data_IF_806560009253
#
_entry.id   IF_806560009253
#
_cell.length_a   1.000
_cell.length_b   1.000
_cell.length_c   1.000
_cell.angle_alpha   90.00
_cell.angle_beta   90.00
_cell.angle_gamma   90.00
#
_symmetry.space_group_name_H-M   'P 1'
#
loop_
_entity.id
_entity.type
_entity.pdbx_description
1 polymer ?
#
# COMPACT_ATOMS: atom_id res chain seq x y z
N UNK A 1 0.59 -25.52 -26.66
CA UNK A 1 0.32 -24.02 -27.01
C UNK A 1 -1.20 -24.21 -25.76
N UNK A 2 -1.85 -25.03 -25.11
CA UNK A 2 -2.63 -25.40 -24.25
C UNK A 2 -2.05 -24.91 -22.92
N UNK A 3 -0.72 -26.01 -22.25
CA UNK A 3 -0.47 -25.93 -21.49
C UNK A 3 0.10 -24.43 -20.48
N UNK A 4 0.64 -23.68 -21.52
CA UNK A 4 1.14 -22.47 -21.05
C UNK A 4 0.17 -20.96 -21.12
N UNK A 5 -1.31 -21.58 -21.85
CA UNK A 5 -2.59 -20.85 -21.49
C UNK A 5 -2.87 -20.73 -20.23
N UNK A 6 -2.89 -22.36 -19.69
CA UNK A 6 -3.38 -22.37 -18.31
C UNK A 6 -2.67 -21.84 -17.44
N UNK A 7 -1.13 -21.98 -17.38
CA UNK A 7 0.06 -21.31 -16.51
C UNK A 7 0.19 -19.62 -16.55
N UNK A 8 -0.66 -19.14 -17.71
CA UNK A 8 -1.24 -17.65 -17.84
C UNK A 8 -2.19 -16.93 -17.08
N UNK A 9 -3.21 -18.44 -17.50
CA UNK A 9 -4.29 -17.68 -16.54
C UNK A 9 -4.26 -18.05 -15.16
N UNK A 10 -3.68 -19.32 -14.49
CA UNK A 10 -3.36 -19.46 -13.04
C UNK A 10 -2.32 -17.97 -12.33
N UNK A 11 -1.54 -17.63 -12.96
CA UNK A 11 -0.81 -16.55 -12.64
C UNK A 11 -1.65 -15.12 -12.76
N UNK A 12 -2.18 -14.99 -14.11
CA UNK A 12 -3.30 -13.83 -13.74
C UNK A 12 -4.72 -14.29 -12.71
N UNK A 13 -4.92 -14.88 -12.76
CA UNK A 13 -6.18 -15.13 -11.20
C UNK A 13 -5.33 -15.14 -10.13
N UNK A 14 -3.89 -16.19 -9.48
CA UNK A 14 -3.34 -15.60 -8.48
C UNK A 14 -3.12 -14.36 -8.12
N UNK A 15 -2.79 -13.34 -9.23
CA UNK A 15 -2.55 -11.66 -9.22
C UNK A 15 -3.73 -11.35 -8.55
N UNK A 16 -5.05 -11.19 -9.32
CA UNK A 16 -6.31 -10.90 -9.33
C UNK A 16 -6.75 -11.50 -7.81
N UNK A 17 -6.33 -12.32 -7.09
CA UNK A 17 -6.75 -12.79 -6.04
C UNK A 17 -5.49 -11.75 -4.58
N UNK A 18 -4.18 -11.35 -4.87
CA UNK A 18 -3.78 -10.82 -4.23
C UNK A 18 -3.80 -9.17 -3.96
N UNK A 19 -4.62 -8.61 -5.55
CA UNK A 19 -5.05 -7.24 -5.62
C UNK A 19 -6.39 -7.21 -4.81
N UNK A 20 -7.12 -8.30 -5.11
CA UNK A 20 -8.90 -7.97 -3.84
C UNK A 20 -7.98 -8.48 -2.94
N UNK A 21 -7.07 -9.21 -1.97
CA UNK A 21 -6.86 -9.37 -0.60
C UNK A 21 -6.20 -7.92 -0.09
N UNK A 22 -5.26 -6.89 -0.87
CA UNK A 22 -4.86 -5.83 -0.40
C UNK A 22 -5.64 -4.59 -0.79
N UNK A 23 -6.77 -4.79 -1.29
CA UNK A 23 -7.91 -4.05 -1.21
C UNK A 23 -8.92 -4.24 0.10
N UNK A 24 -9.05 -5.45 0.16
CA UNK A 24 -9.60 -5.94 1.83
C UNK A 24 -8.81 -5.79 2.78
N UNK A 25 -8.15 -5.67 2.27
CA UNK A 25 -6.98 -4.96 3.94
C UNK A 25 -7.02 -3.45 3.85
N UNK A 26 -7.28 -2.66 2.71
CA UNK A 26 -7.11 -1.20 2.49
C UNK A 26 -8.51 -0.90 3.15
N UNK A 27 -9.26 -1.53 3.05
CA UNK A 27 -10.25 -1.33 3.38
C UNK A 27 -11.02 -1.42 4.87
N UNK A 28 -10.33 -2.60 5.41
CA UNK A 28 -10.07 -2.72 6.70
C UNK A 28 -9.47 -1.86 7.37
N UNK A 29 -8.70 -1.31 7.21
CA UNK A 29 -7.67 -0.42 7.89
C UNK A 29 -7.93 0.88 8.27
N UNK A 30 -8.78 1.38 6.95
CA UNK A 30 -9.69 2.44 7.16
C UNK A 30 -10.74 2.59 7.76
N UNK A 31 -11.49 1.52 7.64
CA UNK A 31 -12.70 1.74 9.20
C UNK A 31 -12.19 1.52 10.25
N UNK A 32 -11.15 0.34 10.15
CA UNK A 32 -10.92 0.70 12.15
C UNK A 32 -10.07 1.99 12.73
N UNK A 33 -9.50 3.01 11.44
CA UNK A 33 -9.24 4.04 11.50
C UNK A 33 -10.53 5.16 12.22
N UNK A 34 -11.70 4.69 11.36
CA UNK A 34 -12.81 5.42 11.36
C UNK A 34 -13.61 5.31 13.05
N UNK A 35 -12.91 4.20 13.78
CA UNK A 35 -13.54 3.78 14.94
C UNK A 35 -12.70 4.41 16.04
N UNK A 36 -11.71 5.38 15.26
CA UNK A 36 -10.67 5.74 16.62
C UNK A 36 -9.79 4.38 17.20
N UNK A 37 -9.40 3.56 16.65
CA UNK A 37 -8.88 2.24 16.71
C UNK A 37 -7.43 2.95 17.39
N UNK A 38 -6.86 3.43 17.10
CA UNK A 38 -5.47 3.75 17.68
C UNK A 38 -5.76 4.20 18.96
N UNK A 39 -6.25 4.81 19.72
CA UNK A 39 -6.18 5.39 20.81
C UNK A 39 -6.71 4.20 21.67
N UNK A 40 -7.89 3.71 21.61
CA UNK A 40 -8.64 2.38 22.40
C UNK A 40 -7.81 1.28 22.22
N UNK A 41 -7.39 0.56 21.10
CA UNK A 41 -6.69 -0.71 21.33
C UNK A 41 -5.51 -0.87 21.94
N UNK A 42 -4.51 0.02 21.06
CA UNK A 42 -3.11 0.12 21.81
C UNK A 42 -3.07 0.39 22.75
N UNK A 43 -3.67 1.01 23.32
CA UNK A 43 -3.67 1.31 25.10
C UNK A 43 -4.08 -0.04 25.56
N UNK A 44 -5.30 -0.90 25.73
CA UNK A 44 -5.82 -1.54 25.87
C UNK A 44 -5.54 -3.28 25.65
N UNK A 45 -5.12 -3.32 24.37
CA UNK A 45 -4.33 -4.80 24.41
C UNK A 45 -3.22 -4.83 23.64
N UNK A 46 -2.23 -3.63 24.31
CA UNK A 46 -0.29 -3.79 24.30
C UNK A 46 -0.27 -4.48 22.83
N UNK A 47 -0.69 -4.24 21.81
CA UNK A 47 -0.39 -4.57 20.69
C UNK A 47 0.29 -3.21 19.86
N UNK A 48 0.92 -3.58 18.80
CA UNK A 48 1.22 -2.21 18.01
C UNK A 48 0.42 -1.93 16.53
N UNK A 49 0.26 -0.74 16.33
CA UNK A 49 -0.85 -0.64 15.23
C UNK A 49 -0.35 -1.19 14.46
N UNK A 50 -1.49 -1.40 13.75
CA UNK A 50 -1.97 -2.06 12.66
C UNK A 50 -1.98 -1.81 11.33
N UNK A 51 -0.93 -2.36 10.31
CA UNK A 51 -0.18 -1.22 9.21
C UNK A 51 -1.15 -2.24 8.33
N UNK A 52 -1.14 -1.20 7.19
CA UNK A 52 -2.16 -1.70 6.24
C UNK A 52 -1.22 -3.00 5.07
N UNK A 53 -0.58 -3.48 5.35
CA UNK A 53 0.34 -4.78 4.93
C UNK A 53 -0.23 -6.02 5.80
N UNK A 54 -0.83 -5.79 7.03
CA UNK A 54 -0.18 -6.56 8.36
C UNK A 54 -0.59 -7.90 8.09
N UNK A 55 -1.94 -8.26 7.54
CA UNK A 55 -2.48 -9.68 7.58
C UNK A 55 -2.43 -9.90 5.98
N UNK A 56 -2.07 -9.32 5.54
CA UNK A 56 -1.97 -9.56 3.45
C UNK A 56 -0.66 -10.78 3.54
N UNK A 57 0.78 -10.08 4.39
CA UNK A 57 1.74 -10.89 4.05
C UNK A 57 1.70 -11.89 5.65
N UNK A 58 2.45 -13.38 4.87
CA UNK A 58 3.33 -13.93 6.03
C UNK A 58 3.64 -13.11 6.36
N UNK A 59 3.98 -13.17 8.11
CA UNK A 59 4.99 -12.46 9.05
C UNK A 59 4.93 -13.48 9.79
N UNK A 60 5.52 -13.14 11.52
CA UNK A 60 5.45 -13.76 12.66
C UNK A 60 4.07 -14.53 12.83
N UNK A 61 3.55 -15.63 12.25
CA UNK A 61 2.58 -16.02 12.41
C UNK A 61 2.03 -16.22 13.85
N UNK A 62 2.60 -16.28 14.96
CA UNK A 62 2.19 -16.47 16.29
C UNK A 62 1.50 -14.43 16.91
N UNK A 63 2.81 -13.75 16.26
CA UNK A 63 1.99 -12.71 16.35
C UNK A 63 0.93 -12.20 15.87
N UNK A 64 0.93 -12.51 14.48
CA UNK A 64 -0.64 -12.09 13.98
C UNK A 64 -1.64 -12.91 13.91
N UNK A 65 -1.68 -13.91 14.40
CA UNK A 65 -2.66 -14.79 15.30
C UNK A 65 -3.02 -13.91 16.65
N UNK A 66 -2.26 -13.72 17.55
CA UNK A 66 -2.53 -12.92 18.76
C UNK A 66 -2.87 -11.79 18.44
N UNK A 67 -3.08 -10.90 17.47
CA UNK A 67 -2.90 -9.86 16.81
C UNK A 67 -4.20 -10.28 16.18
N UNK A 68 -5.08 -10.69 15.55
CA UNK A 68 -5.97 -11.19 15.13
C UNK A 68 -7.21 -11.54 16.29
N UNK A 69 -6.73 -12.46 17.06
CA UNK A 69 -7.50 -12.61 18.59
C UNK A 69 -7.91 -11.13 19.16
N UNK A 70 -6.87 -10.43 19.45
CA UNK A 70 -7.17 -9.15 19.97
C UNK A 70 -7.93 -8.29 19.74
N UNK A 71 -7.76 -8.22 17.82
CA UNK A 71 -8.49 -7.28 17.34
C UNK A 71 -10.06 -7.63 17.37
N UNK A 72 -10.42 -9.12 17.01
CA UNK A 72 -11.47 -10.20 16.96
C UNK A 72 -12.26 -9.48 18.58
N UNK A 73 -11.68 -9.66 19.87
CA UNK A 73 -11.95 -9.50 20.76
C UNK A 73 -12.50 -8.09 21.28
N UNK A 74 -11.89 -7.17 20.78
CA UNK A 74 -11.74 -5.63 20.90
C UNK A 74 -13.33 -5.43 20.15
N UNK A 75 -13.50 -5.91 18.92
CA UNK A 75 -14.53 -5.80 18.01
C UNK A 75 -16.23 -6.42 18.21
N UNK A 76 -15.62 -7.57 18.86
CA UNK A 76 -16.77 -7.82 19.71
C UNK A 76 -17.67 -7.37 20.46
N UNK A 77 -16.45 -6.89 21.67
CA UNK A 77 -16.43 -6.10 22.96
C UNK A 77 -17.28 -4.64 22.72
N UNK A 78 -16.99 -3.97 21.37
CA UNK A 78 -17.56 -2.98 20.88
C UNK A 78 -19.31 -3.12 20.64
N UNK A 79 -19.19 -4.24 19.74
CA UNK A 79 -20.88 -4.57 19.08
C UNK A 79 -21.21 -4.92 20.74
N UNK A 80 -20.97 -5.77 21.58
CA UNK A 80 -21.79 -6.18 22.99
C UNK A 80 -21.72 -5.14 24.03
N UNK A 81 -21.78 -4.18 23.84
CA UNK A 81 -21.57 -2.89 24.83
C UNK A 81 -20.70 -3.23 26.25
N UNK A 82 -20.03 -4.39 26.73
CA UNK A 82 -19.85 -4.79 27.55
C UNK A 82 -18.09 -5.77 27.00
N UNK A 83 -17.20 -5.48 28.42
CA UNK A 83 -16.00 -5.91 27.95
C UNK A 83 -15.84 -7.71 28.37
N UNK A 84 -16.99 -7.86 28.10
CA UNK A 84 -16.72 -9.68 29.09
C UNK A 84 -15.82 -10.79 27.98
N UNK A 85 -16.12 -10.44 27.00
CA UNK A 85 -14.92 -11.41 26.43
C UNK A 85 -13.36 -11.25 26.10
N UNK A 86 -12.80 -11.35 26.69
CA UNK A 86 -11.29 -11.58 26.43
C UNK A 86 -10.98 -12.80 26.21
N UNK A 87 -10.14 -13.22 25.04
CA UNK A 87 -9.38 -14.21 24.19
C UNK A 87 -7.73 -13.87 25.37
N UNK A 88 -7.24 -15.08 25.57
CA UNK A 88 -5.97 -14.61 26.54
C UNK A 88 -5.19 -15.59 25.08
N UNK A 89 -3.95 -14.92 25.43
CA UNK A 89 -2.92 -15.37 24.07
C UNK A 89 -2.18 -17.25 24.22
N UNK A 90 -2.82 -17.75 25.76
CA UNK A 90 -2.00 -18.87 25.65
C UNK A 90 -2.81 -19.54 25.66
N UNK A 91 -4.67 -19.54 25.45
CA UNK A 91 -5.56 -21.26 25.34
C UNK A 91 -5.16 -21.85 23.77
N UNK A 92 -5.78 -22.69 23.69
CA UNK A 92 -5.41 -23.83 22.20
C UNK A 92 -5.69 -22.57 20.89
N UNK A 93 -4.86 -22.42 20.13
CA UNK A 93 -5.34 -21.93 18.83
C UNK A 93 -7.18 -22.32 18.68
N UNK A 94 -7.30 -23.82 18.43
CA UNK A 94 -8.58 -23.70 17.90
C UNK A 94 -9.63 -23.78 19.20
N UNK A 95 -9.57 -23.53 19.76
CA UNK A 95 -10.49 -23.59 20.96
C UNK A 95 -10.80 -21.92 20.95
N UNK A 96 -10.01 -21.39 20.91
CA UNK A 96 -9.47 -19.81 20.51
C UNK A 96 -10.36 -19.21 19.32
N UNK A 97 -10.09 -19.83 18.20
CA UNK A 97 -10.88 -19.66 17.27
C UNK A 97 -12.78 -20.13 17.19
N UNK A 98 -12.41 -21.09 17.91
CA UNK A 98 -14.25 -21.67 18.01
C UNK A 98 -14.77 -20.36 18.83
N UNK A 99 -14.23 -19.69 20.02
CA UNK A 99 -14.95 -18.87 21.09
C UNK A 99 -15.44 -17.52 19.98
N UNK A 100 -14.21 -17.06 19.33
CA UNK A 100 -14.59 -15.94 18.20
C UNK A 100 -15.53 -16.28 17.51
N UNK A 101 -15.60 -17.44 16.75
CA UNK A 101 -16.85 -17.74 15.73
C UNK A 101 -17.87 -17.98 16.44
N UNK A 102 -18.12 -18.20 17.33
CA UNK A 102 -19.60 -18.66 18.13
C UNK A 102 -19.83 -17.23 18.78
N UNK A 103 -18.62 -16.23 19.32
CA UNK A 103 -19.52 -15.18 19.40
C UNK A 103 -19.88 -13.81 18.24
N UNK A 104 -19.11 -14.35 17.18
CA UNK A 104 -19.05 -13.47 15.55
C UNK A 104 -20.71 -13.83 15.47
N UNK A 105 -21.31 -15.09 15.30
CA UNK A 105 -21.97 -15.72 15.16
C UNK A 105 -23.36 -15.32 14.89
N UNK A 106 -23.25 -14.21 16.23
CA UNK A 106 -24.58 -13.45 16.78
C UNK A 106 -24.75 -12.27 16.01
N UNK A 107 -23.56 -11.68 15.52
CA UNK A 107 -23.67 -10.32 14.33
C UNK A 107 -23.57 -10.56 13.31
N UNK A 108 -22.61 -11.32 12.81
CA UNK A 108 -22.56 -12.18 11.00
C UNK A 108 -22.61 -13.33 10.77
N UNK A 109 -22.68 -13.22 9.46
CA UNK A 109 -23.32 -14.82 8.89
C UNK A 109 -21.87 -15.31 8.64
N UNK A 110 -21.04 -16.31 9.09
CA UNK A 110 -20.53 -17.35 9.07
C UNK A 110 -20.17 -18.54 8.87
N UNK A 111 -21.56 -18.95 7.71
CA UNK A 111 -21.63 -20.32 6.31
C UNK A 111 -20.04 -20.46 5.87
N UNK A 112 -19.64 -19.17 5.40
CA UNK A 112 -18.54 -19.70 4.64
C UNK A 112 -16.97 -19.61 5.96
N UNK A 113 -17.47 -19.66 6.86
CA UNK A 113 -16.10 -19.48 7.73
C UNK A 113 -15.58 -21.33 8.56
N UNK A 114 -17.06 -21.90 8.35
CA UNK A 114 -17.09 -23.06 9.27
C UNK A 114 -16.85 -24.26 8.44
N UNK A 115 -16.00 -24.52 7.46
CA UNK A 115 -15.69 -24.97 6.78
C UNK A 115 -13.88 -25.06 6.47
N UNK A 116 -13.52 -23.76 7.10
CA UNK A 116 -11.80 -23.24 6.60
C UNK A 116 -11.28 -22.77 8.21
N UNK A 117 -11.89 -23.35 9.20
CA UNK A 117 -11.52 -22.89 10.45
C UNK A 117 -9.60 -23.36 10.36
N UNK A 118 -8.71 -24.02 10.10
CA UNK A 118 -7.80 -24.41 9.96
C UNK A 118 -6.43 -23.29 9.28
N UNK A 119 -7.70 -22.15 8.67
CA UNK A 119 -7.35 -21.38 7.64
C UNK A 119 -6.95 -19.92 8.88
N UNK A 120 -7.89 -20.08 9.76
CA UNK A 120 -7.81 -18.76 10.46
C UNK A 120 -6.52 -19.16 11.58
N UNK A 121 -5.83 -20.19 11.96
CA UNK A 121 -4.51 -20.47 12.13
C UNK A 121 -3.54 -19.89 11.75
N UNK A 122 -3.56 -19.68 10.95
CA UNK A 122 -2.35 -18.90 10.16
C UNK A 122 -2.15 -17.66 10.35
N UNK A 123 -3.43 -16.99 11.07
CA UNK A 123 -3.68 -15.47 11.40
C UNK A 123 -2.73 -14.40 10.48
N UNK A 124 -3.41 -14.48 8.78
CA UNK A 124 -3.27 -14.07 7.79
C UNK A 124 -4.06 -14.68 6.59
N UNK A 125 -4.08 -13.29 6.00
CA UNK A 125 -4.98 -14.07 4.71
C UNK A 125 -6.85 -13.65 4.39
N UNK A 126 -6.99 -14.35 3.31
CA UNK A 126 -8.05 -13.29 2.89
C UNK A 126 -9.89 -14.13 3.89
N UNK A 127 -9.42 -15.07 4.96
CA UNK A 127 -10.77 -15.41 5.51
C UNK A 127 -10.32 -14.95 6.51
N UNK A 128 -9.32 -14.32 7.05
CA UNK A 128 -9.07 -13.39 8.82
C UNK A 128 -9.36 -12.10 8.01
N UNK A 129 -9.30 -11.54 7.37
CA UNK A 129 -9.38 -10.15 6.94
C UNK A 129 -10.84 -9.76 6.33
N UNK A 130 -11.27 -11.26 6.29
CA UNK A 130 -12.70 -10.95 5.81
C UNK A 130 -13.53 -11.13 6.72
N UNK A 131 -13.11 -12.05 8.02
CA UNK A 131 -14.13 -11.86 9.07
C UNK A 131 -13.96 -10.67 9.54
N UNK A 132 -12.58 -9.75 9.75
CA UNK A 132 -12.48 -8.72 10.62
C UNK A 132 -13.66 -7.39 10.09
N UNK A 133 -13.55 -8.04 8.59
CA UNK A 133 -14.30 -6.58 7.91
C UNK A 133 -15.68 -7.09 8.12
N UNK A 134 -16.20 -7.44 7.65
CA UNK A 134 -17.66 -7.92 8.43
C UNK A 134 -18.02 -7.40 10.03
N UNK A 135 -17.27 -7.60 10.64
CA UNK A 135 -17.19 -7.28 12.32
C UNK A 135 -17.23 -5.66 12.09
N UNK A 136 -16.65 -4.89 11.63
CA UNK A 136 -15.81 -3.71 11.42
C UNK A 136 -17.27 -3.37 10.97
N UNK A 137 -17.77 -3.55 9.91
CA UNK A 137 -18.69 -2.99 9.28
C UNK A 137 -20.23 -3.09 10.03
N UNK A 138 -20.47 -4.28 11.02
CA UNK A 138 -21.48 -3.95 12.26
C UNK A 138 -21.16 -2.94 13.14
N UNK A 139 -19.79 -3.00 13.34
CA UNK A 139 -19.51 -1.84 14.37
C UNK A 139 -19.82 -0.33 13.99
N UNK A 140 -19.15 0.46 12.87
CA UNK A 140 -19.29 1.33 11.95
C UNK A 140 -21.32 1.59 11.69
N UNK A 141 -21.90 0.50 11.18
CA UNK A 141 -23.05 0.95 11.48
C UNK A 141 -23.79 0.80 12.99
N UNK A 142 -23.63 0.44 13.47
CA UNK A 142 -23.86 1.01 14.98
C UNK A 142 -23.98 2.13 15.90
N UNK A 143 -22.41 2.51 15.59
CA UNK A 143 -22.13 4.28 15.62
C UNK A 143 -22.29 4.78 14.90
N UNK A 144 -22.91 4.91 13.46
CA UNK A 144 -24.13 5.59 12.60
C UNK A 144 -25.08 5.55 13.14
N UNK A 145 -25.73 4.24 13.62
CA UNK A 145 -27.35 4.44 14.19
C UNK A 145 -27.07 4.78 15.72
N UNK A 146 -26.34 5.15 16.58
CA UNK A 146 -26.37 5.68 17.60
C UNK A 146 -26.15 6.97 17.42
N UNK A 147 -25.48 7.76 16.13
CA UNK A 147 -25.88 9.39 16.26
C UNK A 147 -27.57 9.54 15.75
N UNK A 148 -28.21 8.76 16.05
CA UNK A 148 -29.68 9.82 15.94
C UNK A 148 -29.56 10.97 15.73
N UNK A 149 -28.86 12.05 15.30
CA UNK A 149 -28.56 12.92 15.00
C UNK A 149 -27.89 13.33 13.84
N UNK A 150 -28.18 13.32 12.94
CA UNK A 150 -27.25 13.37 11.56
C UNK A 150 -26.61 14.85 11.35
N UNK A 151 -25.65 14.86 12.01
CA UNK A 151 -24.43 15.90 11.95
C UNK A 151 -23.27 15.28 12.03
N UNK A 152 -22.95 15.02 11.28
CA UNK A 152 -20.92 14.64 10.91
C UNK A 152 -21.04 15.82 10.98
N UNK A 153 -20.25 15.97 12.28
CA UNK A 153 -19.58 17.23 12.70
C UNK A 153 -18.09 17.03 12.29
N UNK A 154 -17.58 17.06 10.77
CA UNK A 154 -17.03 17.67 10.15
C UNK A 154 -15.92 18.39 10.82
N UNK A 155 -14.77 18.15 12.43
CA UNK A 155 -13.89 19.12 12.80
C UNK A 155 -12.49 19.44 11.83
N UNK A 156 -12.38 20.32 11.20
CA UNK A 156 -11.16 21.09 10.50
C UNK A 156 -10.06 20.76 11.40
N UNK A 157 -9.22 20.25 11.53
CA UNK A 157 -7.85 20.72 12.38
C UNK A 157 -7.21 21.57 11.77
N UNK A 158 -6.58 22.62 11.48
CA UNK A 158 -5.39 23.52 11.11
C UNK A 158 -4.46 22.34 11.35
N UNK A 159 -3.06 22.88 10.64
CA UNK A 159 -2.00 22.48 11.00
C UNK A 159 -1.63 22.51 12.17
N UNK A 160 -1.60 23.69 13.25
CA UNK A 160 -1.45 24.07 14.31
C UNK A 160 -2.47 23.14 15.37
N UNK A 161 -3.51 22.54 14.97
CA UNK A 161 -4.08 21.53 16.02
C UNK A 161 -5.61 22.31 16.67
N UNK A 162 -5.34 23.53 16.16
CA UNK A 162 -7.03 24.05 16.69
C UNK A 162 -8.25 23.93 15.21
N UNK A 163 -9.12 23.86 16.03
CA UNK A 163 -10.31 23.36 15.75
C UNK A 163 -10.89 24.72 15.06
N UNK A 164 -10.76 25.00 13.33
CA UNK A 164 -11.87 25.84 12.79
C UNK A 164 -13.54 25.73 12.64
N UNK A 165 -13.80 26.75 13.15
CA UNK A 165 -15.36 26.93 13.13
C UNK A 165 -16.11 27.78 12.06
N UNK A 166 -16.86 27.11 11.62
CA UNK A 166 -17.62 27.82 10.16
C UNK A 166 -18.85 27.65 10.72
N UNK A 167 -19.25 28.78 10.89
CA UNK A 167 -20.86 29.51 11.05
C UNK A 167 -21.49 28.79 9.99
N UNK A 168 -22.50 28.06 9.68
CA UNK A 168 -24.04 27.55 8.80
C UNK A 168 -24.56 28.21 9.55
N UNK A 169 -24.92 29.16 9.59
CA UNK A 169 -26.00 30.39 9.27
C UNK A 169 -25.96 30.91 7.35
N UNK A 170 -27.00 30.00 6.90
CA UNK A 170 -27.19 30.60 5.90
C UNK A 170 -27.80 29.43 4.20
N UNK A 171 -28.67 28.61 4.83
CA UNK A 171 -29.26 27.15 3.71
C UNK A 171 -30.71 26.78 4.21
N UNK A 172 -31.14 26.90 4.82
CA UNK A 172 -32.60 26.46 5.45
C UNK A 172 -33.68 27.23 4.32
N UNK A 173 -33.94 27.03 3.10
CA UNK A 173 -35.08 26.76 2.49
C UNK A 173 -35.03 25.76 1.31
N UNK A 174 -35.58 24.72 1.32
CA UNK A 174 -35.95 23.95 0.13
C UNK A 174 -37.24 23.05 0.72
N UNK A 175 -38.08 23.35 0.54
CA UNK A 175 -39.12 21.80 0.93
C UNK A 175 -39.30 20.74 -0.52
N UNK A 176 -38.72 19.79 -0.12
CA UNK A 176 -38.85 18.82 -1.07
C UNK A 176 -40.10 17.91 -0.43
N UNK A 177 -41.11 18.53 -1.48
CA UNK A 177 -42.71 17.77 -1.41
C UNK A 177 -42.53 16.63 -2.45
N UNK A 178 -42.91 15.14 -2.01
CA UNK A 178 -42.79 14.21 -2.53
C UNK A 178 -43.62 14.21 -3.99
N UNK A 179 -42.91 13.82 -5.26
CA UNK A 179 -43.65 13.55 -6.60
C UNK A 179 -43.44 12.34 -6.78
N UNK A 180 -43.91 11.39 -6.62
CA UNK A 180 -44.08 9.81 -6.81
C UNK A 180 -44.67 10.14 -8.45
N UNK A 181 -43.85 9.73 -9.58
CA UNK A 181 -43.93 9.70 -11.07
C UNK A 181 -44.23 7.86 -11.12
N UNK A 182 -45.32 7.23 -11.24
CA UNK A 182 -46.04 6.10 -11.46
C UNK A 182 -45.86 6.00 -13.37
N UNK A 183 -44.66 5.30 -13.52
CA UNK A 183 -44.70 4.60 -15.21
C UNK A 183 -45.69 3.99 -15.09
N UNK A 184 -46.73 4.46 -16.31
CA UNK A 184 -48.03 3.45 -16.94
C UNK A 184 -47.07 2.31 -17.99
N UNK A 185 -47.13 1.45 -17.80
CA UNK A 185 -46.38 0.65 -18.40
C UNK A 185 -47.21 -0.09 -20.01
N UNK A 186 -47.97 1.20 -20.96
CA UNK A 186 -48.73 0.98 -22.07
C UNK A 186 -48.27 1.16 -23.43
N UNK A 187 -46.55 1.17 -23.33
CA UNK A 187 -45.85 1.84 -24.23
C UNK A 187 -44.61 0.73 -24.85
N UNK A 188 -44.78 -0.42 -24.66
CA UNK A 188 -43.91 -1.44 -25.06
C UNK A 188 -44.27 -1.76 -26.80
N UNK A 189 -45.61 -1.91 -26.68
CA UNK A 189 -46.12 -2.44 -28.39
C UNK A 189 -45.67 -2.24 -29.91
N UNK A 190 -45.03 -1.16 -29.45
CA UNK A 190 -44.97 -0.41 -30.92
C UNK A 190 -43.41 -0.46 -31.46
N UNK A 191 -42.56 -1.20 -31.31
CA UNK A 191 -41.28 -1.49 -31.94
C UNK A 191 -41.42 -2.38 -33.12
N UNK A 192 -41.87 -2.00 -33.88
CA UNK A 192 -42.00 -3.02 -35.43
C UNK A 192 -40.52 -2.58 -35.94
N UNK A 193 -39.49 -3.46 -35.65
CA UNK A 193 -38.31 -3.17 -36.73
C UNK A 193 -38.12 -4.26 -37.84
N UNK A 194 -38.93 -2.81 -38.94
CA UNK A 194 -38.90 -3.19 -40.47
C UNK A 194 -37.33 -3.05 -40.72
N UNK A 195 -36.75 -4.14 -41.21
CA UNK A 195 -35.38 -4.29 -41.81
C UNK A 195 -36.18 -4.45 -43.50
N UNK A 196 -35.65 -3.23 -44.08
CA UNK A 196 -36.27 -3.36 -45.49
C UNK A 196 -35.86 -2.22 -46.44
N UNK A 197 -34.90 -2.52 -47.20
CA UNK A 197 -34.37 -1.63 -48.48
C UNK A 197 -34.89 -0.02 -48.57
N UNK A 198 -34.21 0.47 -48.37
CA UNK A 198 -34.86 1.76 -49.07
C UNK A 198 -33.85 1.75 -50.77
N UNK A 199 -35.18 1.69 -51.33
CA UNK A 199 -34.63 2.18 -52.87
C UNK A 199 -34.71 3.60 -53.11
N UNK A 200 -33.96 3.85 -53.66
CA UNK A 200 -33.22 5.63 -54.35
C UNK A 200 -34.35 5.72 -56.00
N UNK A 201 -35.48 5.59 -54.95
CA UNK A 201 -36.25 6.85 -56.23
C UNK A 201 -35.97 8.11 -57.03
N UNK A 202 -35.07 7.96 -57.63
CA UNK A 202 -35.23 9.32 -57.98
C UNK A 202 -36.57 9.94 -59.21
N UNK A 203 -36.21 11.39 -58.50
CA UNK A 203 -37.70 11.93 -59.54
C UNK A 203 -37.27 12.89 -60.67
N UNK A 204 -37.46 12.33 -61.76
CA UNK A 204 -37.33 12.56 -63.12
C UNK A 204 -38.51 13.54 -62.86
N UNK A 205 -38.32 14.93 -63.86
CA UNK A 205 -38.71 15.86 -64.02
C UNK A 205 -39.83 15.72 -65.19
N UNK A 206 -40.89 15.67 -65.60
CA UNK A 206 -41.46 15.46 -66.84
C UNK A 206 -40.92 16.92 -68.11
N UNK A 207 -40.71 16.57 -68.60
CA UNK A 207 -40.30 17.73 -70.02
C UNK A 207 -41.38 18.38 -70.74
N UNK A 208 -41.73 18.97 -70.67
CA UNK A 208 -43.15 19.53 -71.24
C UNK A 208 -42.84 20.12 -72.48
N UNK A 209 -42.90 18.90 -73.73
CA UNK A 209 -43.26 19.27 -75.27
C UNK A 209 -44.13 18.93 -75.24
N UNK A 210 -45.51 19.73 -75.60
CA UNK A 210 -46.82 19.77 -76.64
C UNK A 210 -47.15 18.69 -77.19
N UNK A 211 -48.16 19.46 -77.83
CA UNK A 211 -49.43 19.11 -78.60
C UNK A 211 -49.99 17.78 -78.21
N UNK A 212 -50.93 17.93 -77.04
CA UNK A 212 -52.22 17.71 -77.18
C UNK A 212 -53.20 18.56 -76.37
N UNK A 213 -53.12 19.58 -76.51
CA UNK A 213 -54.28 20.70 -76.19
C UNK A 213 -55.30 20.91 -77.46
N UNK A 214 -56.86 20.54 -77.06
CA UNK A 214 -57.83 20.72 -77.73
C UNK A 214 -58.23 19.39 -78.56
N UNK A 215 -58.45 18.43 -77.99
CA UNK A 215 -59.83 17.41 -77.91
C UNK A 215 -60.59 17.79 -77.13
N UNK A 216 -61.22 18.42 -78.03
CA UNK A 216 -62.93 18.98 -76.83
C UNK A 216 -63.22 17.49 -76.41
N UNK A 217 -63.15 17.49 -74.87
CA UNK A 217 -63.29 16.34 -74.41
C UNK A 217 -65.06 16.58 -74.33
N UNK A 218 -65.78 15.91 -75.28
CA UNK A 218 -67.36 15.80 -75.29
C UNK A 218 -67.22 14.36 -74.81
N UNK A 219 -68.02 14.84 -73.08
CA UNK A 219 -68.49 13.51 -72.32
C UNK A 219 -69.76 13.04 -72.76
N UNK A 220 -69.31 11.79 -73.77
CA UNK A 220 -70.05 10.95 -73.93
C UNK A 220 -71.11 9.90 -72.54
N UNK A 221 -70.88 10.46 -71.37
CA UNK A 221 -70.92 9.96 -69.98
C UNK A 221 -72.53 10.11 -70.01
N UNK A 222 -73.22 9.12 -69.92
CA UNK A 222 -74.64 8.67 -70.03
C UNK A 222 -75.36 9.18 -68.35
N UNK A 223 -76.26 10.20 -68.24
CA UNK A 223 -76.20 10.46 -66.71
C UNK A 223 -76.70 9.62 -65.43
N UNK A 224 -76.44 7.93 -66.32
CA UNK A 224 -77.00 6.95 -65.85
C UNK A 224 -75.67 6.28 -65.17
N UNK A 225 -74.89 6.30 -65.77
CA UNK A 225 -73.48 6.00 -65.72
C UNK A 225 -72.75 6.71 -64.78
N UNK A 226 -72.95 7.88 -65.32
CA UNK A 226 -72.27 9.28 -64.01
C UNK A 226 -72.96 8.74 -62.70
N UNK A 227 -74.37 8.68 -62.54
CA UNK A 227 -74.96 8.33 -61.44
C UNK A 227 -74.15 6.90 -60.38
N UNK A 228 -74.00 5.66 -61.63
CA UNK A 228 -73.65 4.51 -60.87
C UNK A 228 -72.35 4.58 -60.61
N UNK A 229 -71.35 5.55 -61.52
CA UNK A 229 -69.79 5.57 -60.69
C UNK A 229 -69.80 6.67 -59.19
N UNK A 230 -70.99 7.40 -59.39
CA UNK A 230 -71.21 8.30 -58.19
C UNK A 230 -71.58 7.48 -56.54
N UNK A 231 -72.36 6.96 -57.22
CA UNK A 231 -72.95 6.03 -56.33
C UNK A 231 -72.01 4.29 -56.33
N UNK A 232 -70.88 4.07 -56.74
CA UNK A 232 -69.70 3.00 -56.37
C UNK A 232 -69.26 4.03 -56.09
N UNK A 233 -68.41 5.38 -56.17
CA UNK A 233 -67.13 6.18 -55.57
C UNK A 233 -67.81 6.62 -54.56
N UNK A 234 -69.55 6.74 -54.22
CA UNK A 234 -69.87 7.57 -52.51
C UNK A 234 -69.47 6.49 -51.46
N UNK A 235 -69.83 5.11 -51.63
CA UNK A 235 -69.30 4.51 -50.61
C UNK A 235 -67.54 4.49 -49.90
N UNK A 236 -66.76 4.74 -51.17
CA UNK A 236 -65.44 4.63 -50.90
C UNK A 236 -64.96 5.96 -50.67
N UNK A 237 -65.58 6.92 -51.20
CA UNK A 237 -65.20 8.43 -50.78
C UNK A 237 -65.98 8.71 -48.69
N UNK A 238 -66.96 7.69 -48.65
CA UNK A 238 -67.24 7.49 -47.65
C UNK A 238 -66.64 6.95 -46.78
N UNK A 239 -66.49 5.71 -47.40
CA UNK A 239 -65.37 4.35 -46.60
C UNK A 239 -64.10 5.47 -46.07
N UNK A 240 -63.54 5.90 -46.82
CA UNK A 240 -62.37 6.98 -46.75
C UNK A 240 -62.46 7.78 -45.57
N UNK A 241 -63.41 8.72 -46.13
CA UNK A 241 -63.62 10.02 -45.40
C UNK A 241 -64.52 10.36 -44.43
N UNK A 242 -65.61 9.60 -44.36
CA UNK A 242 -66.94 9.27 -43.63
C UNK A 242 -67.38 8.57 -42.84
N UNK A 243 -67.01 6.91 -43.35
CA UNK A 243 -67.25 5.97 -42.05
C UNK A 243 -66.26 5.59 -41.05
N UNK A 244 -65.62 6.71 -40.79
CA UNK A 244 -64.35 6.83 -39.82
C UNK A 244 -65.31 7.97 -39.00
N UNK A 245 -65.94 8.70 -39.60
CA UNK A 245 -66.13 9.30 -38.60
C UNK A 245 -68.18 10.26 -38.56
N UNK A 246 -69.09 9.70 -38.87
CA UNK A 246 -70.61 9.21 -38.69
C UNK A 246 -70.63 8.67 -36.99
N UNK A 247 -70.27 7.47 -37.48
CA UNK A 247 -70.27 6.75 -35.51
C UNK A 247 -69.03 6.61 -34.72
N UNK A 248 -68.87 7.53 -33.90
CA UNK A 248 -67.45 7.66 -33.13
C UNK A 248 -65.97 8.00 -33.51
N UNK A 249 -66.09 9.30 -32.92
CA UNK A 249 -64.28 9.95 -32.92
C UNK A 249 -64.38 10.89 -33.81
N UNK A 250 -64.49 12.11 -33.16
CA UNK A 250 -63.61 13.55 -33.75
C UNK A 250 -62.09 13.68 -33.37
N UNK A 251 -61.10 12.36 -33.83
CA UNK A 251 -59.87 11.87 -33.10
C UNK A 251 -59.34 11.71 -34.22
N UNK A 252 -59.97 11.01 -36.08
CA UNK A 252 -58.69 10.74 -36.73
C UNK A 252 -58.57 11.69 -37.87
N UNK A 253 -59.64 12.74 -37.73
CA UNK A 253 -59.43 13.85 -39.10
C UNK A 253 -58.42 14.97 -38.44
N UNK A 254 -58.22 14.66 -37.45
CA UNK A 254 -56.88 16.17 -36.36
C UNK A 254 -56.15 15.10 -35.90
N UNK A 255 -55.76 13.74 -36.21
CA UNK A 255 -54.61 12.93 -35.89
C UNK A 255 -53.16 14.04 -36.31
N UNK A 256 -53.25 14.13 -37.03
CA UNK A 256 -52.19 14.91 -37.54
C UNK A 256 -52.07 16.13 -37.12
N UNK A 257 -52.60 16.62 -36.97
CA UNK A 257 -52.92 18.38 -36.13
C UNK A 257 -52.85 17.82 -34.49
N UNK A 258 -52.77 17.01 -33.84
CA UNK A 258 -52.97 16.53 -32.92
C UNK A 258 -51.47 16.33 -32.52
N UNK A 259 -50.77 15.08 -33.25
CA UNK A 259 -49.67 15.20 -33.53
C UNK A 259 -48.91 16.28 -33.70
N UNK A 260 -48.74 17.00 -34.24
CA UNK A 260 -48.01 18.54 -34.57
C UNK A 260 -48.03 19.35 -33.71
N UNK A 261 -49.60 19.52 -33.00
CA UNK A 261 -49.66 20.35 -31.70
C UNK A 261 -48.23 19.85 -30.38
N UNK A 262 -49.18 18.07 -30.14
CA UNK A 262 -47.82 17.68 -29.42
C UNK A 262 -46.08 17.53 -29.73
N UNK A 263 -46.04 17.83 -31.19
CA UNK A 263 -44.93 17.80 -31.13
C UNK A 263 -44.17 19.16 -30.86
N UNK A 264 -45.32 20.42 -31.23
CA UNK A 264 -44.75 21.39 -30.37
C UNK A 264 -44.94 21.99 -29.17
N UNK A 265 -45.56 21.43 -28.34
CA UNK A 265 -45.04 20.78 -27.03
C UNK A 265 -43.79 20.35 -26.52
N UNK A 266 -43.45 19.09 -26.89
CA UNK A 266 -42.33 18.33 -27.39
C UNK A 266 -41.52 19.00 -27.62
N UNK A 267 -41.11 20.25 -28.58
CA UNK A 267 -40.36 20.98 -28.99
C UNK A 267 -40.47 21.95 -27.93
N UNK A 268 -40.99 22.20 -27.11
CA UNK A 268 -40.82 23.66 -25.98
C UNK A 268 -40.16 22.74 -24.64
N UNK A 269 -40.45 21.67 -24.24
CA UNK A 269 -40.54 20.86 -23.35
C UNK A 269 -38.94 20.51 -23.78
N UNK A 270 -38.36 19.93 -25.04
CA UNK A 270 -37.08 19.62 -25.06
C UNK A 270 -36.07 21.11 -25.09
N UNK A 271 -36.35 22.11 -25.50
CA UNK A 271 -36.25 23.36 -25.24
C UNK A 271 -35.73 24.04 -23.93
N UNK A 272 -36.58 23.59 -22.80
CA UNK A 272 -36.60 23.79 -21.36
C UNK A 272 -35.49 23.00 -20.92
N UNK A 273 -35.68 21.22 -21.23
CA UNK A 273 -34.62 20.50 -20.91
C UNK A 273 -33.25 20.85 -21.01
N UNK A 274 -33.40 21.10 -22.49
CA UNK A 274 -32.32 21.10 -23.13
C UNK A 274 -31.26 22.73 -22.25
N UNK A 275 -32.32 23.60 -22.33
CA UNK A 275 -31.71 25.14 -21.41
C UNK A 275 -30.69 24.87 -19.61
N UNK A 276 -31.95 23.92 -19.11
CA UNK A 276 -31.79 23.60 -17.75
C UNK A 276 -30.22 22.70 -17.98
N UNK A 277 -30.57 21.63 -18.21
CA UNK A 277 -28.96 20.53 -18.78
C UNK A 277 -28.03 21.33 -19.31
N UNK A 278 -27.75 22.45 -19.81
CA UNK A 278 -26.58 23.47 -20.31
C UNK A 278 -26.40 24.25 -19.80
N UNK A 279 -27.34 24.96 -18.47
CA UNK A 279 -27.08 25.24 -16.68
C UNK A 279 -26.21 24.32 -16.15
N UNK A 280 -26.59 23.49 -16.19
CA UNK A 280 -26.16 22.22 -15.17
C UNK A 280 -24.59 21.85 -15.51
N UNK A 281 -24.58 21.70 -16.61
CA UNK A 281 -22.92 21.48 -16.95
C UNK A 281 -22.18 22.23 -17.33
N UNK A 282 -22.78 23.73 -17.48
CA UNK A 282 -22.14 24.72 -17.29
C UNK A 282 -21.31 25.10 -15.63
N UNK A 283 -22.20 25.46 -14.79
CA UNK A 283 -22.02 25.18 -13.42
C UNK A 283 -21.36 24.02 -13.14
N UNK A 284 -21.68 22.47 -13.65
CA UNK A 284 -20.42 21.70 -13.34
C UNK A 284 -19.06 21.78 -14.09
N UNK A 285 -18.89 22.13 -15.17
CA UNK A 285 -17.67 22.62 -15.66
C UNK A 285 -16.98 24.02 -14.91
N UNK A 286 -17.53 25.23 -14.77
CA UNK A 286 -17.24 26.07 -13.45
C UNK A 286 -16.90 25.57 -12.07
N UNK A 287 -17.16 24.63 -11.53
CA UNK A 287 -16.98 23.86 -10.44
C UNK A 287 -15.82 23.03 -10.46
N UNK A 288 -15.58 21.91 -11.35
CA UNK A 288 -14.47 21.36 -11.83
C UNK A 288 -13.34 22.62 -12.29
N UNK A 289 -13.61 23.45 -12.87
CA UNK A 289 -12.60 24.64 -13.18
C UNK A 289 -11.88 25.36 -11.60
N UNK A 290 -12.76 25.59 -10.62
CA UNK A 290 -12.22 26.18 -9.52
C UNK A 290 -11.87 24.95 -8.68
N UNK A 291 -12.17 23.69 -9.10
CA UNK A 291 -11.48 22.36 -7.65
C UNK A 291 -10.08 22.43 -8.57
N UNK A 292 -10.05 22.39 -9.87
CA UNK A 292 -8.55 22.47 -10.55
C UNK A 292 -7.82 23.40 -10.04
N UNK A 293 -8.20 24.73 -10.27
CA UNK A 293 -7.61 25.41 -9.56
C UNK A 293 -7.54 25.78 -7.99
N UNK A 294 -7.96 25.16 -7.25
CA UNK A 294 -7.48 25.17 -5.80
C UNK A 294 -6.43 23.89 -5.92
N UNK A 295 -6.65 22.98 -6.75
CA UNK A 295 -5.55 21.56 -6.58
C UNK A 295 -3.81 22.50 -6.74
N UNK A 296 -4.21 23.35 -7.88
CA UNK A 296 -3.06 23.73 -8.34
C UNK A 296 -2.46 24.87 -7.52
N UNK A 297 -3.03 25.36 -6.74
CA UNK A 297 -2.37 26.15 -5.54
C UNK A 297 -2.20 25.41 -4.34
N UNK A 298 -2.85 23.91 -4.45
CA UNK A 298 -2.15 23.07 -3.28
C UNK A 298 -1.37 22.72 -3.90
N UNK A 299 -0.84 22.46 -5.28
CA UNK A 299 0.33 21.89 -5.41
C UNK A 299 1.58 22.39 -5.15
N UNK A 300 1.13 23.60 -5.85
CA UNK A 300 2.61 24.77 -5.95
C UNK A 300 2.68 24.76 -3.86
N UNK A 301 1.30 25.15 -3.28
CA UNK A 301 2.26 25.31 -1.89
C UNK A 301 3.01 24.25 -1.16
N UNK A 302 2.70 22.68 -1.84
CA UNK A 302 3.21 21.79 -1.45
C UNK A 302 4.70 21.68 -2.41
N UNK A 303 4.65 22.32 -3.15
CA UNK A 303 6.04 21.80 -3.84
C UNK A 303 7.03 22.92 -3.44
N UNK A 304 6.65 24.21 -3.00
CA UNK A 304 7.28 25.41 -2.57
C UNK A 304 7.66 24.62 -0.94
N UNK A 305 6.78 24.05 -0.37
CA UNK A 305 7.21 23.44 1.07
C UNK A 305 7.89 22.35 1.22
N UNK A 306 7.72 21.40 0.14
CA UNK A 306 8.47 20.35 0.19
C UNK A 306 10.21 20.71 -0.72
N UNK A 307 10.36 21.56 -1.55
CA UNK A 307 11.51 22.59 -1.92
C UNK A 307 12.50 23.08 -0.81
N UNK A 308 11.41 23.48 0.63
CA UNK A 308 12.31 23.57 1.69
C UNK A 308 12.71 23.02 2.48
N UNK A 309 11.83 21.62 2.71
CA UNK A 309 12.09 20.78 3.55
C UNK A 309 13.50 19.94 3.08
N UNK A 310 13.40 19.78 1.43
CA UNK A 310 14.52 19.30 0.95
C UNK A 310 15.74 20.01 1.25
N UNK A 311 15.49 21.22 0.34
CA UNK A 311 16.96 22.29 0.83
C UNK A 311 17.63 22.10 2.68
N UNK A 312 16.20 21.92 3.55
CA UNK A 312 16.95 21.90 5.07
C UNK A 312 17.67 20.37 4.87
N UNK A 313 16.70 19.34 4.41
CA UNK A 313 17.90 18.21 4.45
C UNK A 313 18.88 17.92 3.85
N UNK A 314 19.28 18.54 2.74
CA UNK A 314 20.63 18.24 1.93
C UNK A 314 21.27 19.37 3.01
N UNK A 315 20.78 20.30 3.71
CA UNK A 315 21.99 21.30 4.39
C UNK A 315 22.89 20.26 5.82
N UNK A 316 21.77 19.52 6.54
CA UNK A 316 21.81 18.44 7.49
C UNK A 316 22.37 17.36 7.18
N UNK A 317 22.55 16.85 5.62
CA UNK A 317 22.89 15.53 5.18
C UNK A 317 24.31 16.07 5.23
N UNK A 318 24.56 17.39 4.38
CA UNK A 318 26.44 18.16 4.12
C UNK A 318 27.10 18.18 5.66
N UNK A 319 25.88 18.33 6.64
CA UNK A 319 26.77 18.54 8.07
C UNK A 319 26.92 17.08 8.69
N UNK A 320 26.20 16.13 8.40
CA UNK A 320 26.52 14.64 8.69
C UNK A 320 27.57 14.37 7.97
N UNK A 321 27.85 14.64 6.25
CA UNK A 321 29.17 14.30 6.06
C UNK A 321 30.40 14.78 6.53
N UNK A 322 30.38 16.36 7.09
CA UNK A 322 31.42 17.05 7.19
C UNK A 322 31.94 16.68 8.42
N UNK A 323 30.65 16.14 9.38
CA UNK A 323 30.86 15.42 10.60
C UNK A 323 31.87 14.24 10.81
N UNK A 324 31.34 13.19 9.63
CA UNK A 324 31.45 12.15 9.27
C UNK A 324 33.32 12.25 8.98
N UNK A 325 33.88 12.55 8.34
CA UNK A 325 34.86 13.31 7.79
C UNK A 325 35.51 13.56 8.68
N UNK A 326 35.69 14.91 9.58
CA UNK A 326 35.93 15.04 10.70
C UNK A 326 36.27 14.22 11.38
N UNK A 327 35.36 12.75 11.94
CA UNK A 327 35.53 11.81 12.89
C UNK A 327 36.26 11.29 11.95
N UNK A 328 36.57 10.70 11.11
CA UNK A 328 37.20 9.80 10.61
C UNK A 328 39.04 9.94 10.47
N UNK A 329 39.29 11.17 9.98
CA UNK A 329 40.33 12.44 10.28
C UNK A 329 40.95 11.79 11.70
N UNK A 330 39.95 12.06 12.97
CA UNK A 330 40.50 12.22 13.74
C UNK A 330 40.80 10.94 14.60
N UNK A 331 40.00 9.34 14.03
CA UNK A 331 39.99 8.78 14.14
C UNK A 331 41.75 7.98 13.97
N UNK A 332 41.87 8.58 12.18
CA UNK A 332 42.78 8.13 11.66
C UNK A 332 43.72 8.56 12.86
N UNK A 333 44.04 9.98 13.10
CA UNK A 333 44.92 10.67 14.10
C UNK A 333 45.06 10.04 15.16
N UNK A 334 44.16 9.49 15.90
CA UNK A 334 44.18 8.85 17.48
C UNK A 334 44.94 7.06 16.85
N UNK A 335 44.68 6.64 15.57
CA UNK A 335 45.12 5.70 15.63
C UNK A 335 46.65 5.39 15.23
N UNK A 336 47.03 6.97 14.41
CA UNK A 336 48.33 6.71 14.32
C UNK A 336 49.42 6.95 15.90
N UNK A 337 48.85 8.25 16.46
CA UNK A 337 49.08 8.02 18.01
C UNK A 337 49.17 7.12 18.82
N UNK A 338 48.48 5.79 18.74
CA UNK A 338 48.48 4.62 19.41
C UNK A 338 49.24 4.13 18.95
N UNK A 339 49.74 4.17 17.55
CA UNK A 339 51.12 3.14 16.81
C UNK A 339 51.94 3.84 17.40
N UNK A 340 52.25 5.19 17.44
CA UNK A 340 53.20 5.78 17.69
C UNK A 340 53.82 5.65 19.47
N UNK A 341 52.74 5.25 20.21
CA UNK A 341 53.03 5.12 21.60
C UNK A 341 53.12 3.39 21.68
N UNK A 342 52.41 2.67 20.93
CA UNK A 342 53.33 1.32 20.89
C UNK A 342 55.03 1.39 20.72
N UNK A 343 54.91 1.63 19.58
CA UNK A 343 56.60 1.75 18.91
C UNK A 343 57.82 2.60 20.51
N UNK A 344 57.13 3.50 21.03
CA UNK A 344 57.93 4.52 22.16
C UNK A 344 57.72 2.91 23.18
N UNK A 345 56.92 2.57 23.50
CA UNK A 345 56.19 1.71 24.15
C UNK A 345 57.61 -0.02 24.63
N UNK A 346 57.68 -0.15 23.29
CA UNK A 346 58.62 -1.23 22.50
C UNK A 346 59.98 -0.77 22.43
N UNK A 347 60.24 0.75 22.18
CA UNK A 347 61.81 1.40 22.43
C UNK A 347 62.35 1.66 24.15
N UNK A 348 61.29 1.77 24.78
CA UNK A 348 61.28 1.58 26.16
C UNK A 348 61.84 0.16 26.43
N UNK A 349 60.43 -0.82 26.20
CA UNK A 349 61.21 -2.06 26.60
C UNK A 349 62.69 -2.72 26.14
N UNK A 350 62.98 -2.56 24.57
CA UNK A 350 64.03 -2.73 24.46
C UNK A 350 65.72 -2.18 25.23
N UNK A 351 65.52 -0.61 25.46
CA UNK A 351 66.52 0.24 26.79
C UNK A 351 66.37 -0.18 27.84
N UNK A 352 65.52 -1.11 28.72
CA UNK A 352 64.98 -1.50 29.84
C UNK A 352 66.16 -2.66 29.15
N UNK A 353 65.89 -3.42 28.59
CA UNK A 353 66.35 -5.19 28.28
C UNK A 353 68.20 -4.87 28.19
N UNK A 354 68.54 -3.29 27.42
CA UNK A 354 69.61 -3.35 27.42
C UNK A 354 70.43 -2.71 28.57
N UNK A 355 69.91 -1.74 29.35
CA UNK A 355 70.06 -1.14 30.62
C UNK A 355 69.94 -2.93 31.82
N UNK A 356 69.53 -3.72 31.66
CA UNK A 356 69.32 -4.69 32.26
C UNK A 356 70.75 -5.76 31.74
N UNK A 357 70.59 -6.08 30.61
CA UNK A 357 71.91 -6.46 30.38
C UNK A 357 73.14 -6.08 30.68
N UNK A 358 73.40 -5.25 30.64
CA UNK A 358 74.63 -3.95 30.82
C UNK A 358 74.61 -4.33 32.43
N UNK A 359 73.79 -3.95 33.61
CA UNK A 359 73.56 -4.29 34.55
C UNK A 359 74.11 -5.55 35.21
N UNK A 360 73.63 -6.66 34.42
CA UNK A 360 74.03 -8.07 34.39
C UNK A 360 75.66 -8.32 33.83
N UNK A 361 75.95 -7.30 32.91
CA UNK A 361 77.41 -7.57 32.67
C UNK A 361 78.48 -6.69 33.96
N UNK A 362 77.90 -5.91 34.46
CA UNK A 362 78.96 -5.21 34.70
C UNK A 362 78.41 -5.41 36.75
N UNK A 363 77.83 -6.69 36.82
CA UNK A 363 77.40 -7.33 38.30
C UNK A 363 78.02 -9.01 37.90
N UNK A 364 78.32 -9.13 37.14
CA UNK A 364 78.71 -10.28 36.65
C UNK A 364 80.33 -10.49 37.25
N UNK A 365 80.43 -10.96 38.43
CA UNK A 365 81.73 -11.34 39.01
C UNK A 365 82.01 -12.96 38.70
N UNK A 366 81.50 -13.55 37.61
CA UNK A 366 81.76 -14.76 37.13
C UNK A 366 82.62 -14.84 36.65
N UNK A 367 83.09 -14.52 35.66
CA UNK A 367 84.52 -14.52 34.75
C UNK A 367 85.87 -13.55 35.77
N UNK A 368 85.56 -13.08 36.45
CA UNK A 368 86.57 -12.89 37.86
C UNK A 368 87.10 -14.14 38.61
N UNK A 369 85.45 -14.76 38.82
CA UNK A 369 85.72 -15.99 40.11
C UNK A 369 86.48 -16.77 39.29
N UNK A 370 86.20 -17.09 38.08
CA UNK A 370 86.54 -18.24 36.96
C UNK A 370 88.25 -17.81 36.85
N UNK A 371 89.17 -16.72 36.54
CA UNK A 371 90.43 -16.31 36.60
C UNK A 371 90.83 -16.37 37.73
N UNK A 372 90.39 -15.97 38.50
CA UNK A 372 90.92 -16.37 39.99
C UNK A 372 91.07 -17.68 40.36
N UNK A 373 90.07 -19.07 40.03
CA UNK A 373 90.14 -20.03 40.22
C UNK A 373 91.39 -20.68 38.86
N UNK A 374 91.42 -20.59 38.08
CA UNK A 374 92.18 -20.89 37.15
C UNK A 374 93.85 -20.41 37.71
N UNK A 375 93.74 -19.25 38.19
CA UNK A 375 95.25 -19.06 38.87
C UNK A 375 95.47 -19.46 39.93
N UNK A 376 94.55 -20.22 41.04
CA UNK A 376 94.76 -20.75 42.02
C UNK A 376 95.05 -22.25 41.55
N UNK A 377 94.36 -22.67 40.25
CA UNK A 377 94.85 -23.81 39.81
C UNK A 377 96.61 -23.65 39.49
N UNK A 378 96.75 -23.32 38.41
CA UNK A 378 97.94 -23.04 38.45
C UNK A 378 99.32 -22.70 39.26
N UNK A 379 98.86 -22.02 40.33
CA UNK A 379 99.57 -22.53 41.57
C UNK A 379 99.79 -23.84 42.32
N UNK A 380 98.53 -24.40 42.28
CA UNK A 380 98.80 -25.74 42.38
C UNK A 380 99.93 -26.67 41.74
N UNK A 381 99.11 -26.46 40.52
CA UNK A 381 100.50 -26.79 39.60
C UNK A 381 101.70 -26.67 39.58
N UNK A 382 101.80 -25.90 39.90
CA UNK A 382 103.45 -25.13 40.06
C UNK A 382 104.28 -25.76 41.30
N UNK A 383 103.18 -25.57 42.46
CA UNK A 383 103.89 -26.43 43.69
C UNK A 383 103.99 -28.21 43.34
N UNK A 384 102.97 -28.70 42.62
CA UNK A 384 103.29 -29.73 42.27
C UNK A 384 104.92 -30.37 41.87
N UNK A 385 104.63 -29.36 40.05
CA UNK A 385 105.99 -29.74 39.46
C UNK A 385 107.37 -29.05 39.86
N UNK A 386 107.14 -28.10 41.02
CA UNK A 386 108.21 -28.03 42.09
C UNK A 386 108.72 -29.04 43.15
N UNK A 387 107.22 -29.97 43.18
CA UNK A 387 108.02 -30.72 44.02
C UNK A 387 108.30 -32.17 43.07
N UNK A 388 107.74 -32.20 41.99
CA UNK A 388 108.33 -33.40 41.02
C UNK A 388 109.92 -32.89 40.61
N UNK A 389 110.06 -31.67 40.58
CA UNK A 389 111.39 -30.93 40.37
C UNK A 389 112.40 -31.77 41.59
N UNK A 390 111.85 -31.41 42.97
CA UNK A 390 112.43 -31.71 43.93
C UNK A 390 112.90 -33.22 44.26
N UNK A 391 111.60 -34.08 43.83
CA UNK A 391 112.22 -35.53 43.80
C UNK A 391 112.87 -35.90 42.79
N UNK A 392 112.44 -35.46 41.42
CA UNK A 392 113.80 -35.56 40.41
C UNK A 392 115.57 -35.30 40.46
N UNK A 393 115.75 -33.72 41.64
CA UNK A 393 116.97 -33.40 41.86
C UNK A 393 117.38 -34.39 42.89
N UNK A 394 116.74 -35.10 43.91
CA UNK A 394 116.73 -35.97 45.36
C UNK A 394 117.35 -37.37 44.66
N UNK A 395 116.48 -37.90 43.31
CA UNK A 395 116.74 -39.14 42.57
C UNK A 395 118.08 -39.11 41.75
N UNK A 396 118.22 -38.14 41.34
CA UNK A 396 119.19 -37.86 40.87
C UNK A 396 120.92 -37.99 41.74
N UNK A 397 120.51 -36.91 42.79
CA UNK A 397 121.44 -36.89 43.56
C UNK A 397 122.02 -37.83 44.43
N UNK A 398 120.59 -39.05 44.81
CA UNK A 398 120.80 -40.35 45.21
C UNK A 398 121.53 -41.31 44.27
N UNK A 399 121.30 -41.09 42.72
CA UNK A 399 122.04 -42.24 41.89
C UNK A 399 123.47 -41.41 41.84
N UNK A 400 123.60 -40.09 41.59
CA UNK A 400 125.37 -39.57 41.66
C UNK A 400 126.02 -40.54 42.88
N UNK A 401 125.17 -40.07 44.45
CA UNK A 401 125.75 -40.75 45.35
C UNK A 401 125.74 -42.27 45.61
N UNK A 402 125.33 -42.97 45.01
CA UNK A 402 125.37 -44.59 44.74
C UNK A 402 126.26 -44.83 43.78
N UNK A 403 126.45 -43.96 42.52
CA UNK A 403 128.20 -43.94 41.98
C UNK A 403 128.88 -43.69 42.25
N UNK A 404 129.00 -42.79 43.47
CA UNK A 404 130.49 -42.72 44.22
C UNK A 404 130.63 -43.46 44.72
N UNK A 405 129.41 -44.38 45.50
CA UNK A 405 130.31 -45.63 46.25
C UNK A 405 130.37 -46.61 45.00
N UNK A 406 130.31 -46.54 44.45
CA UNK A 406 130.63 -47.92 43.00
C UNK A 406 131.80 -47.80 42.73
N UNK A 407 132.84 -46.57 43.22
CA UNK A 407 134.09 -46.15 42.97
C UNK A 407 135.03 -46.20 43.90
N UNK A 408 134.83 -46.85 45.38
CA UNK A 408 135.54 -47.06 46.53
C UNK A 408 135.40 -48.89 46.26
N UNK A 409 135.29 -49.82 45.79
CA UNK A 409 135.45 -50.95 45.61
C UNK A 409 136.23 -51.74 45.08
#
# INVERSE_FOLDING_TARGET
MSARKNELDDHENSSAQLVSLFQAMYDLHDKLLAIDYDKEFVTQYKCPSINRYYFVKQGNVAQQFFAFCSLSSYLINKLTNKNDFKVDGFDDPNLTIDKILNASQSFVDISNYVNVRQKFKQGHGYEVIGLLNKLVDKVCLEKLSSNQNGQVKVTFYGADGIEIQIDEEDDDDMDAEDNEIELEEEFADYIIVDDGNIEEDNWDEPNVTDSRENAMIIAKTDLTEWKLELERILPQLNARHLGQSMYQSGAYDNEWRLHYKAALVQKSNISKVFGQTCSMVGQLSGDIKQALDKIETKENYLRENSSTILAEWSTVRDRANKLSVAYESVNKEIRDKSERLTELNDEDRTTKQAIEEYSLKMTDSSPLVEAKKAREHLKQELVNINLQIGVAIQTLVRHISLNTSSVYQ
#
